data_IF_431094174947
#
_entry.id   IF_431094174947
#
_cell.length_a   1.000
_cell.length_b   1.000
_cell.length_c   1.000
_cell.angle_alpha   90.00
_cell.angle_beta   90.00
_cell.angle_gamma   90.00
#
_symmetry.space_group_name_H-M   'P 1'
#
loop_
_entity.id
_entity.type
_entity.pdbx_description
1 polymer ?
#
# COMPACT_ATOMS: atom_id res chain seq x y z
N UNK A 1 -4.86 -16.97 -45.67
CA UNK A 1 -3.78 -16.95 -46.71
C UNK A 1 -2.33 -16.79 -46.03
N UNK A 2 -1.72 -18.09 -45.79
CA UNK A 2 -0.43 -18.42 -46.09
C UNK A 2 0.60 -16.97 -45.69
N UNK A 3 1.41 -16.84 -45.15
CA UNK A 3 2.82 -17.30 -45.03
C UNK A 3 4.15 -16.83 -43.80
N UNK A 4 4.19 -17.67 -43.17
CA UNK A 4 6.05 -17.54 -42.23
C UNK A 4 6.91 -17.71 -43.20
N UNK A 5 7.86 -16.99 -43.04
CA UNK A 5 9.27 -16.83 -43.39
C UNK A 5 10.38 -17.64 -41.98
N UNK A 6 10.71 -18.93 -42.59
CA UNK A 6 11.36 -20.16 -41.67
C UNK A 6 13.24 -19.53 -41.79
N UNK A 7 13.92 -19.22 -41.04
CA UNK A 7 15.27 -19.63 -40.82
C UNK A 7 15.68 -20.65 -41.31
N UNK A 8 16.80 -21.48 -42.25
CA UNK A 8 17.67 -22.47 -42.14
C UNK A 8 17.96 -22.59 -41.26
N UNK A 9 18.45 -24.02 -41.12
CA UNK A 9 19.35 -25.02 -40.48
C UNK A 9 20.26 -25.58 -41.81
N UNK A 10 21.50 -25.57 -41.03
CA UNK A 10 22.22 -26.84 -41.47
C UNK A 10 24.24 -26.60 -40.59
N UNK A 11 24.82 -27.05 -39.92
CA UNK A 11 25.47 -28.51 -39.94
C UNK A 11 26.12 -28.92 -39.02
N UNK A 12 26.23 -30.43 -38.56
CA UNK A 12 26.50 -30.94 -37.89
C UNK A 12 27.89 -31.10 -38.19
N UNK A 13 29.20 -31.68 -36.97
CA UNK A 13 29.67 -32.89 -36.46
C UNK A 13 30.87 -32.71 -35.97
N UNK A 14 31.60 -33.58 -35.47
CA UNK A 14 31.45 -34.13 -34.05
C UNK A 14 32.61 -34.01 -32.67
N UNK A 15 32.03 -34.57 -31.63
CA UNK A 15 32.79 -34.47 -30.51
C UNK A 15 34.47 -35.31 -30.47
N UNK A 16 35.50 -34.85 -29.32
CA UNK A 16 36.29 -36.06 -29.20
C UNK A 16 36.15 -35.47 -27.81
N UNK A 17 36.35 -36.95 -27.48
CA UNK A 17 36.00 -37.35 -25.77
C UNK A 17 37.47 -37.73 -25.09
N UNK A 18 37.49 -36.75 -23.55
CA UNK A 18 37.99 -37.65 -22.50
C UNK A 18 38.11 -37.12 -21.54
N UNK A 19 38.37 -37.05 -20.13
CA UNK A 19 37.61 -37.68 -18.61
C UNK A 19 37.72 -36.99 -18.11
N UNK A 20 37.31 -36.99 -16.92
CA UNK A 20 37.37 -37.01 -15.52
C UNK A 20 37.07 -35.74 -14.85
N UNK A 21 36.27 -34.85 -14.17
CA UNK A 21 36.39 -34.04 -13.08
C UNK A 21 34.85 -34.27 -12.36
N UNK A 22 34.87 -34.99 -11.92
CA UNK A 22 33.92 -35.24 -10.95
C UNK A 22 34.14 -34.88 -9.37
N UNK A 23 34.77 -34.42 -9.26
CA UNK A 23 35.19 -34.03 -7.64
C UNK A 23 35.66 -32.26 -7.72
N UNK A 24 35.63 -31.51 -8.75
CA UNK A 24 35.84 -30.28 -9.03
C UNK A 24 34.54 -28.80 -7.81
N UNK A 25 33.22 -29.56 -8.16
CA UNK A 25 31.61 -28.46 -8.07
C UNK A 25 31.85 -28.58 -6.58
N UNK A 26 32.31 -29.09 -5.08
CA UNK A 26 31.99 -28.82 -3.88
C UNK A 26 32.28 -27.77 -3.82
N UNK A 27 34.25 -27.44 -3.85
CA UNK A 27 35.09 -26.74 -3.53
C UNK A 27 35.21 -25.66 -4.00
N UNK A 28 34.69 -25.41 -5.41
CA UNK A 28 34.44 -24.20 -5.77
C UNK A 28 32.77 -23.04 -5.64
N UNK A 29 31.98 -23.91 -5.03
CA UNK A 29 30.75 -23.56 -4.67
C UNK A 29 31.20 -23.30 -3.31
N UNK A 30 31.71 -23.84 -2.62
CA UNK A 30 31.98 -23.34 -0.97
C UNK A 30 32.95 -22.44 -0.71
N UNK A 31 33.98 -21.85 -1.52
CA UNK A 31 34.71 -21.41 -1.70
C UNK A 31 34.15 -19.85 -1.84
N UNK A 32 32.99 -19.62 -3.03
CA UNK A 32 32.18 -18.30 -3.43
C UNK A 32 30.82 -18.23 -2.29
N UNK A 33 30.50 -19.07 -1.41
CA UNK A 33 29.70 -18.75 -0.65
C UNK A 33 30.88 -17.89 0.46
N UNK A 34 31.90 -18.60 0.59
CA UNK A 34 32.55 -17.84 1.81
C UNK A 34 32.95 -15.95 0.98
N UNK A 35 32.86 -15.82 0.38
CA UNK A 35 34.18 -15.02 0.14
C UNK A 35 32.58 -14.07 -0.85
N UNK A 36 31.24 -13.74 -0.16
CA UNK A 36 30.24 -13.44 -0.90
C UNK A 36 30.76 -11.80 -0.20
N UNK A 37 30.22 -11.00 -0.99
CA UNK A 37 30.71 -9.82 -0.13
C UNK A 37 29.40 -9.28 0.05
N UNK A 38 30.58 -8.53 1.23
CA UNK A 38 29.02 -7.69 2.24
C UNK A 38 28.38 -6.56 1.84
N UNK A 39 28.77 -6.10 1.92
CA UNK A 39 28.57 -4.23 1.00
C UNK A 39 28.01 -4.40 -0.19
N UNK A 40 26.62 -4.36 -0.16
CA UNK A 40 25.28 -3.71 -1.24
C UNK A 40 26.29 -3.20 -2.97
N UNK A 41 26.52 -2.24 -2.35
CA UNK A 41 26.89 -1.06 -3.63
C UNK A 41 28.10 -2.42 -4.31
N UNK A 42 28.81 -3.24 -3.79
CA UNK A 42 29.91 -4.23 -4.59
C UNK A 42 29.37 -5.66 -4.85
N UNK A 43 28.71 -6.06 -4.26
CA UNK A 43 27.71 -7.68 -4.75
C UNK A 43 27.64 -7.34 -6.26
N UNK A 44 28.46 -8.69 -6.64
CA UNK A 44 27.62 -9.64 -7.75
C UNK A 44 26.24 -9.29 -8.24
N UNK A 45 25.81 -9.15 -9.40
CA UNK A 45 24.33 -9.00 -9.55
C UNK A 45 23.53 -10.33 -9.63
N UNK A 46 22.60 -11.15 -9.08
CA UNK A 46 21.74 -11.81 -8.78
C UNK A 46 21.69 -12.95 -10.47
N UNK A 47 21.78 -11.80 -11.04
CA UNK A 47 22.09 -12.84 -12.70
C UNK A 47 23.22 -13.00 -13.59
N UNK A 48 23.83 -12.75 -12.90
CA UNK A 48 25.60 -12.71 -13.26
C UNK A 48 26.65 -14.05 -12.47
N UNK A 49 25.46 -14.67 -11.57
CA UNK A 49 25.87 -16.18 -11.12
C UNK A 49 25.26 -17.25 -12.06
N UNK A 50 26.00 -18.20 -12.05
CA UNK A 50 25.39 -19.76 -12.42
C UNK A 50 23.67 -19.91 -12.13
N UNK A 51 22.64 -20.15 -12.52
CA UNK A 51 21.61 -20.66 -12.44
C UNK A 51 21.71 -21.73 -11.12
N UNK A 52 22.57 -22.79 -10.96
CA UNK A 52 22.52 -23.70 -10.14
C UNK A 52 23.19 -23.31 -9.37
N UNK A 53 23.64 -22.12 -8.73
CA UNK A 53 24.14 -21.73 -7.50
C UNK A 53 23.36 -20.72 -6.80
N UNK A 54 22.59 -19.51 -7.62
CA UNK A 54 21.93 -18.44 -7.37
C UNK A 54 20.96 -19.04 -6.08
N UNK A 55 20.58 -19.77 -5.32
CA UNK A 55 19.29 -20.51 -4.71
C UNK A 55 20.24 -20.47 -2.90
N UNK A 56 21.54 -20.75 -3.35
CA UNK A 56 22.50 -21.05 -2.34
C UNK A 56 22.83 -19.84 -2.00
N UNK A 57 23.29 -18.63 -2.81
CA UNK A 57 23.56 -17.68 -2.19
C UNK A 57 22.75 -16.79 -1.78
N UNK A 58 21.73 -16.59 -2.54
CA UNK A 58 20.48 -16.49 -1.82
C UNK A 58 19.92 -16.88 -0.36
N UNK A 59 20.49 -18.13 0.31
CA UNK A 59 19.89 -18.63 1.29
C UNK A 59 21.54 -17.91 2.50
N UNK A 60 22.08 -18.01 1.73
CA UNK A 60 23.42 -17.43 2.60
C UNK A 60 22.99 -15.86 2.87
N UNK A 61 22.93 -14.96 1.92
CA UNK A 61 22.34 -13.65 2.42
C UNK A 61 21.41 -13.47 3.12
N UNK A 62 20.29 -14.11 3.35
CA UNK A 62 19.22 -14.87 3.86
C UNK A 62 19.49 -15.05 5.55
N UNK A 63 20.53 -15.66 5.57
CA UNK A 63 21.12 -15.90 6.69
C UNK A 63 22.07 -15.29 7.36
N UNK A 64 22.58 -14.44 6.66
CA UNK A 64 23.88 -13.46 6.87
C UNK A 64 22.89 -12.07 7.52
N UNK A 65 22.15 -12.33 6.66
CA UNK A 65 20.85 -10.67 7.05
C UNK A 65 21.24 -8.99 6.39
N UNK A 66 20.63 -8.36 6.24
CA UNK A 66 21.28 -7.16 5.98
C UNK A 66 22.26 -6.22 6.20
N UNK A 67 23.01 -5.52 5.44
CA UNK A 67 24.27 -4.81 5.51
C UNK A 67 24.15 -3.65 6.20
N UNK A 68 24.34 -3.61 7.64
CA UNK A 68 23.65 -2.81 8.49
C UNK A 68 24.53 -2.01 9.22
N UNK A 69 25.58 -1.01 9.09
CA UNK A 69 26.69 -0.78 9.58
C UNK A 69 26.79 0.39 10.18
N UNK A 70 26.02 0.16 11.51
CA UNK A 70 25.49 0.99 13.16
C UNK A 70 26.23 1.72 13.24
N UNK A 71 27.70 1.42 13.67
CA UNK A 71 28.95 1.89 13.91
C UNK A 71 29.54 3.56 12.88
N UNK A 72 28.82 2.83 11.92
CA UNK A 72 29.89 3.73 10.65
C UNK A 72 29.36 5.43 10.61
N UNK A 73 30.22 6.24 10.27
CA UNK A 73 29.73 8.00 10.62
C UNK A 73 29.46 8.21 9.53
N UNK A 74 28.28 8.42 8.95
CA UNK A 74 27.87 8.33 7.91
C UNK A 74 28.41 10.02 7.29
N UNK A 75 28.36 10.11 5.76
CA UNK A 75 29.18 11.69 5.65
C UNK A 75 27.59 12.51 5.41
N UNK A 76 27.98 14.13 5.15
CA UNK A 76 26.68 14.73 5.33
C UNK A 76 27.19 15.35 3.41
N UNK A 77 26.17 15.16 3.65
CA UNK A 77 25.69 15.92 2.06
C UNK A 77 25.28 17.06 2.02
N UNK A 78 24.89 18.20 1.12
CA UNK A 78 24.17 19.30 0.90
C UNK A 78 23.31 19.15 0.16
N UNK A 79 21.74 18.82 0.31
CA UNK A 79 21.34 18.75 -0.16
C UNK A 79 19.76 19.78 -0.29
N UNK A 80 20.04 20.83 -1.48
CA UNK A 80 19.71 21.98 -1.40
C UNK A 80 19.21 22.99 -0.67
N UNK A 81 20.46 23.39 -0.48
CA UNK A 81 20.73 24.33 0.99
C UNK A 81 20.80 23.58 2.77
N UNK A 82 20.58 22.32 2.30
CA UNK A 82 20.22 21.02 3.99
C UNK A 82 21.67 20.23 4.08
N UNK A 83 22.15 20.74 5.26
CA UNK A 83 23.50 19.61 5.25
C UNK A 83 23.02 18.15 5.99
N UNK A 84 22.62 16.62 5.01
CA UNK A 84 21.70 15.59 5.18
C UNK A 84 22.60 14.70 5.78
N UNK A 85 22.54 13.63 6.38
CA UNK A 85 23.52 12.43 6.37
C UNK A 85 22.02 11.40 6.56
N UNK A 86 22.54 9.78 6.19
CA UNK A 86 22.34 8.87 7.00
C UNK A 86 22.51 8.45 8.58
N UNK A 87 20.90 7.78 8.93
CA UNK A 87 20.59 8.05 10.17
C UNK A 87 20.51 6.20 10.35
N UNK A 88 21.47 5.83 11.72
CA UNK A 88 21.53 4.38 11.86
C UNK A 88 20.68 4.04 12.25
N UNK A 89 19.36 4.74 12.90
CA UNK A 89 18.08 4.42 13.32
C UNK A 89 17.40 4.39 12.20
N UNK A 90 17.11 4.51 11.44
CA UNK A 90 16.44 3.62 10.12
C UNK A 90 16.59 1.86 9.99
N UNK A 91 17.76 1.49 10.42
CA UNK A 91 17.96 0.28 10.50
C UNK A 91 16.96 -0.32 11.46
N UNK A 92 16.47 0.28 12.41
CA UNK A 92 15.51 -0.57 13.34
C UNK A 92 13.91 -0.45 12.76
N UNK A 93 13.48 0.64 12.19
CA UNK A 93 12.65 1.24 11.47
C UNK A 93 12.19 0.49 10.11
N UNK A 94 13.12 -0.32 9.74
CA UNK A 94 13.36 -0.73 8.15
C UNK A 94 14.64 -2.15 8.21
N UNK A 95 13.77 -3.25 8.33
CA UNK A 95 14.72 -4.30 8.60
C UNK A 95 15.15 -4.80 7.41
N UNK A 96 14.81 -4.62 6.83
CA UNK A 96 15.57 -5.05 5.02
C UNK A 96 16.58 -3.75 4.45
N UNK A 97 16.03 -2.80 5.44
CA UNK A 97 17.60 -1.33 5.00
C UNK A 97 19.27 -2.00 5.00
N UNK A 98 19.88 -1.74 3.53
CA UNK A 98 20.99 -1.98 3.83
C UNK A 98 21.67 -0.08 3.55
N UNK A 99 23.03 0.12 3.19
CA UNK A 99 23.80 0.90 3.41
C UNK A 99 25.21 0.44 2.83
N UNK A 100 25.48 0.79 1.56
CA UNK A 100 26.86 1.04 0.59
C UNK A 100 27.91 2.01 1.46
N UNK A 101 28.97 1.76 2.16
CA UNK A 101 30.23 2.34 2.35
C UNK A 101 30.62 3.12 1.40
N UNK A 102 30.70 1.57 0.56
CA UNK A 102 31.58 2.25 -1.14
C UNK A 102 31.11 3.44 -1.81
N UNK A 103 29.38 3.38 -1.53
CA UNK A 103 28.55 4.07 -2.97
C UNK A 103 28.14 5.24 -2.34
N UNK A 104 28.03 5.38 -0.44
CA UNK A 104 27.18 6.33 -0.28
C UNK A 104 26.11 6.28 -0.66
N UNK A 105 25.15 5.26 -0.68
CA UNK A 105 24.21 5.05 -0.93
C UNK A 105 23.28 3.79 0.04
N UNK A 106 22.18 4.16 -0.06
CA UNK A 106 20.83 3.35 0.56
C UNK A 106 20.23 2.13 -0.33
N UNK A 107 20.22 0.50 -0.09
CA UNK A 107 20.35 -0.36 -1.15
C UNK A 107 18.70 -1.06 -0.24
N UNK A 108 18.45 -2.07 -0.84
CA UNK A 108 16.99 -2.99 -0.30
C UNK A 108 17.82 -4.86 -0.36
N UNK A 109 18.15 -5.48 0.74
CA UNK A 109 18.54 -6.91 0.26
C UNK A 109 17.56 -7.61 -0.37
N UNK A 110 16.32 -7.26 -0.18
CA UNK A 110 15.27 -8.27 -0.77
C UNK A 110 15.03 -7.97 -2.36
N UNK A 111 15.07 -6.75 -2.61
CA UNK A 111 14.99 -6.39 -4.04
C UNK A 111 16.53 -7.03 -4.57
N UNK A 112 17.49 -6.81 -3.75
CA UNK A 112 19.07 -7.16 -4.75
C UNK A 112 18.89 -9.01 -4.83
N UNK A 113 18.04 -9.71 -4.17
CA UNK A 113 17.83 -11.15 -4.13
C UNK A 113 16.76 -11.62 -5.43
N UNK A 114 15.81 -10.70 -5.25
CA UNK A 114 14.94 -11.32 -6.01
C UNK A 114 14.12 -10.71 -7.42
N UNK A 115 14.71 -9.11 -7.70
CA UNK A 115 14.53 -8.36 -8.52
C UNK A 115 14.86 -9.11 -9.95
N UNK A 116 13.99 -9.29 -11.00
CA UNK A 116 14.92 -9.95 -12.05
C UNK A 116 15.17 -9.10 -13.09
N UNK A 117 15.10 -7.63 -12.98
CA UNK A 117 15.59 -6.68 -13.43
C UNK A 117 15.86 -5.37 -13.54
N UNK A 118 17.17 -5.06 -13.39
CA UNK A 118 17.72 -3.94 -13.11
C UNK A 118 17.61 -2.70 -13.99
N UNK A 119 17.73 -2.65 -15.26
CA UNK A 119 17.86 -1.82 -16.28
C UNK A 119 16.49 -1.56 -16.49
N UNK A 120 15.24 -1.54 -15.85
CA UNK A 120 14.09 -0.55 -16.53
C UNK A 120 14.18 0.83 -15.78
N UNK A 121 13.86 1.68 -16.65
CA UNK A 121 13.85 3.13 -15.87
C UNK A 121 12.23 3.12 -15.68
N UNK A 122 12.97 3.74 -14.43
CA UNK A 122 11.43 3.81 -13.24
C UNK A 122 11.86 2.31 -12.22
N UNK A 123 12.70 1.56 -12.56
CA UNK A 123 12.93 0.42 -11.67
C UNK A 123 13.43 0.74 -9.91
N UNK A 124 12.90 0.57 -9.11
CA UNK A 124 13.06 1.01 -7.97
C UNK A 124 14.31 1.25 -7.04
N UNK A 125 14.67 2.30 -6.94
CA UNK A 125 16.50 2.84 -6.51
C UNK A 125 17.22 2.35 -5.83
N UNK A 126 16.27 0.92 -4.85
CA UNK A 126 17.28 0.55 -3.80
C UNK A 126 17.81 -0.49 -4.35
N UNK A 127 18.27 -0.51 -5.63
CA UNK A 127 19.08 -2.05 -6.77
C UNK A 127 20.23 -1.57 -7.33
N UNK A 128 20.50 -1.32 -8.44
CA UNK A 128 21.50 -1.06 -8.99
C UNK A 128 22.28 0.26 -8.18
N UNK A 129 21.31 1.05 -8.58
CA UNK A 129 22.63 3.15 -8.18
C UNK A 129 22.56 2.81 -6.96
N UNK A 130 21.40 2.58 -6.02
CA UNK A 130 20.94 2.93 -4.51
C UNK A 130 20.59 4.45 -4.39
N UNK A 131 19.91 4.32 -3.26
CA UNK A 131 18.77 5.01 -3.24
C UNK A 131 19.51 6.54 -2.18
N UNK A 132 20.21 7.60 -3.03
CA UNK A 132 20.60 8.70 -2.26
C UNK A 132 19.80 10.09 -1.74
N UNK A 133 18.81 10.06 -2.39
CA UNK A 133 17.71 10.98 -2.06
C UNK A 133 17.33 11.45 -0.46
N UNK A 134 17.99 11.68 0.53
CA UNK A 134 18.12 11.26 1.84
C UNK A 134 16.60 12.38 2.36
N UNK A 135 16.15 13.99 1.46
CA UNK A 135 15.10 14.16 1.76
C UNK A 135 13.56 13.29 1.64
N UNK A 136 13.79 12.84 0.26
CA UNK A 136 12.28 12.33 0.50
C UNK A 136 12.23 10.72 1.20
N UNK A 137 13.68 10.37 1.86
CA UNK A 137 13.81 8.67 2.23
C UNK A 137 12.48 8.32 3.30
N UNK A 138 12.16 9.30 3.86
CA UNK A 138 10.80 8.56 4.52
C UNK A 138 9.62 7.79 4.00
N UNK A 139 9.20 8.68 2.86
CA UNK A 139 8.07 8.73 2.07
C UNK A 139 8.66 7.38 0.88
N UNK A 140 9.39 7.17 0.54
CA UNK A 140 10.26 6.64 -0.68
C UNK A 140 10.85 4.82 0.44
N UNK A 141 11.13 4.86 1.29
CA UNK A 141 11.27 4.13 1.98
C UNK A 141 9.76 3.26 2.22
N UNK A 142 9.14 4.24 2.66
CA UNK A 142 7.37 3.71 3.02
C UNK A 142 7.13 3.48 1.78
N UNK A 143 7.38 4.01 0.46
CA UNK A 143 6.94 3.20 -0.89
C UNK A 143 7.71 2.32 -0.93
N UNK A 144 8.22 2.03 -0.94
CA UNK A 144 9.35 1.09 -0.89
C UNK A 144 8.46 -0.14 -0.31
N UNK A 145 8.48 -0.59 1.02
CA UNK A 145 7.86 -1.30 1.68
C UNK A 145 6.37 -1.71 1.26
N UNK A 146 5.79 -0.07 1.20
CA UNK A 146 3.83 0.35 1.15
C UNK A 146 3.38 0.01 -0.14
N UNK A 147 4.30 -0.13 -1.81
CA UNK A 147 3.77 -0.22 -3.00
C UNK A 147 3.35 -1.91 -2.96
N UNK A 148 3.53 -2.59 -2.19
CA UNK A 148 2.08 -3.66 -2.19
C UNK A 148 0.91 -3.21 -2.08
N UNK A 149 0.63 -1.85 -2.35
CA UNK A 149 -0.97 -2.14 -2.64
C UNK A 149 -1.35 -2.50 -3.76
N UNK A 150 -1.04 -3.55 -4.17
CA UNK A 150 -1.24 -4.35 -5.48
C UNK A 150 -2.82 -4.90 -4.78
N UNK A 151 -3.53 -4.88 -5.99
CA UNK A 151 -4.87 -5.77 -5.24
C UNK A 151 -4.73 -7.15 -5.32
N UNK A 152 -5.28 -8.33 -4.84
CA UNK A 152 -4.71 -9.84 -4.40
C UNK A 152 -5.77 -10.08 -5.87
N UNK A 153 -6.50 -9.58 -6.12
CA UNK A 153 -6.72 -9.67 -7.81
C UNK A 153 -6.09 -8.53 -8.95
N UNK A 154 -6.10 -9.27 -9.73
CA UNK A 154 -5.71 -8.79 -11.26
C UNK A 154 -6.78 -7.68 -11.73
N UNK A 155 -6.94 -6.71 -12.33
CA UNK A 155 -8.13 -6.24 -13.71
C UNK A 155 -7.97 -6.80 -14.61
N UNK A 156 -7.07 -6.97 -15.17
CA UNK A 156 -6.68 -8.36 -16.15
C UNK A 156 -5.70 -9.46 -15.46
N UNK A 157 -6.50 -10.79 -15.75
CA UNK A 157 -5.90 -12.34 -14.72
C UNK A 157 -5.37 -13.10 -16.38
N UNK A 158 -5.66 -12.68 -17.39
CA UNK A 158 -5.43 -12.89 -18.50
C UNK A 158 -3.80 -13.39 -18.82
N UNK A 159 -3.78 -14.48 -19.84
CA UNK A 159 -2.35 -14.99 -19.71
C UNK A 159 -1.37 -13.85 -19.74
N UNK A 160 -1.86 -13.02 -21.22
CA UNK A 160 -1.23 -11.98 -21.54
C UNK A 160 -1.13 -10.67 -20.91
N UNK A 161 -1.65 -10.90 -19.80
CA UNK A 161 -2.04 -9.25 -18.90
C UNK A 161 -0.31 -9.31 -18.28
N UNK A 162 0.24 -8.22 -18.14
CA UNK A 162 1.54 -7.42 -17.41
C UNK A 162 1.31 -7.68 -15.90
N UNK A 163 0.01 -7.56 -15.36
CA UNK A 163 0.17 -8.05 -13.47
C UNK A 163 -1.50 -8.63 -13.55
N UNK A 164 -1.49 -9.85 -13.40
CA UNK A 164 -2.15 -10.97 -12.72
C UNK A 164 -3.01 -10.58 -11.47
N UNK A 165 -2.78 -9.23 -10.37
CA UNK A 165 -2.74 -9.80 -9.15
C UNK A 165 -1.90 -10.49 -8.53
N UNK A 166 -2.07 -10.19 -7.46
CA UNK A 166 -0.54 -10.87 -6.18
C UNK A 166 -1.28 -12.13 -6.18
N UNK A 167 -2.04 -13.07 -6.18
CA UNK A 167 -2.61 -14.59 -5.96
C UNK A 167 -1.83 -15.25 -7.23
N UNK A 168 -1.95 -14.81 -8.32
CA UNK A 168 -1.79 -15.60 -9.77
C UNK A 168 -0.44 -15.16 -9.91
N UNK A 169 0.44 -14.16 -9.45
CA UNK A 169 1.62 -13.66 -9.66
C UNK A 169 2.75 -14.55 -8.81
N UNK A 170 2.20 -14.75 -7.30
CA UNK A 170 2.77 -15.75 -6.13
C UNK A 170 2.20 -17.42 -6.17
N UNK A 171 1.44 -17.36 -7.27
CA UNK A 171 1.02 -18.75 -7.31
C UNK A 171 2.01 -19.28 -8.49
N UNK A 172 2.09 -18.47 -9.66
CA UNK A 172 3.02 -18.44 -10.56
C UNK A 172 4.23 -18.69 -10.18
N UNK A 173 4.48 -17.41 -8.90
CA UNK A 173 6.32 -17.35 -8.41
C UNK A 173 6.67 -19.28 -7.73
N UNK A 174 5.63 -19.82 -7.09
CA UNK A 174 5.49 -20.45 -6.34
C UNK A 174 5.70 -22.11 -7.22
N UNK A 175 5.14 -21.54 -8.57
CA UNK A 175 4.93 -22.70 -9.70
C UNK A 175 6.53 -22.70 -10.51
N UNK A 176 7.17 -21.65 -10.53
CA UNK A 176 7.99 -21.64 -10.98
C UNK A 176 9.46 -22.12 -10.49
N UNK A 177 9.31 -22.14 -9.04
CA UNK A 177 10.10 -22.53 -7.99
C UNK A 177 10.16 -23.90 -7.04
N UNK A 178 9.21 -24.56 -7.18
CA UNK A 178 8.94 -25.80 -7.00
C UNK A 178 8.26 -26.61 -7.48
N UNK A 179 8.66 -27.91 -8.45
CA UNK A 179 8.30 -28.62 -9.08
C UNK A 179 7.24 -29.53 -8.60
N UNK A 180 7.23 -29.56 -7.49
CA UNK A 180 6.05 -30.52 -6.43
C UNK A 180 4.38 -29.74 -6.45
N UNK A 181 4.53 -28.47 -6.76
CA UNK A 181 3.35 -27.47 -6.37
C UNK A 181 3.40 -26.99 -8.39
N UNK A 182 4.76 -26.89 -9.01
CA UNK A 182 4.41 -26.77 -10.78
C UNK A 182 3.46 -28.10 -11.24
N UNK A 183 3.78 -29.17 -10.97
CA UNK A 183 2.92 -30.33 -11.11
C UNK A 183 0.92 -30.38 -11.10
N UNK A 184 0.75 -29.76 -9.72
CA UNK A 184 -0.75 -29.90 -9.44
C UNK A 184 -1.57 -28.43 -9.42
N UNK A 185 -0.85 -27.03 -10.26
CA UNK A 185 -1.34 -25.92 -10.60
C UNK A 185 -1.20 -25.43 -11.78
N UNK A 186 -2.14 -24.19 -11.97
CA UNK A 186 -2.10 -24.10 -13.13
C UNK A 186 -2.50 -24.43 -14.59
N UNK A 187 -1.34 -24.48 -15.32
CA UNK A 187 -2.14 -25.24 -16.45
C UNK A 187 -1.83 -26.73 -16.54
N UNK A 188 -1.57 -27.54 -15.33
CA UNK A 188 -1.03 -28.78 -14.90
C UNK A 188 -2.04 -28.98 -14.04
N UNK A 189 -2.59 -28.13 -13.56
CA UNK A 189 -4.24 -28.27 -12.98
C UNK A 189 -4.98 -29.21 -13.51
N UNK A 190 -5.76 -30.63 -12.83
CA UNK A 190 -6.34 -30.97 -13.52
C UNK A 190 -8.00 -30.40 -13.94
N UNK A 191 -8.30 -30.20 -15.09
CA UNK A 191 -10.00 -29.50 -15.46
C UNK A 191 -9.97 -28.35 -14.59
N UNK A 192 -10.86 -28.58 -13.98
CA UNK A 192 -11.46 -27.21 -12.95
C UNK A 192 -10.83 -26.77 -11.63
N UNK A 193 -9.86 -27.58 -11.17
CA UNK A 193 -9.02 -27.72 -10.28
C UNK A 193 -7.98 -26.23 -9.87
N UNK A 194 -8.42 -25.71 -10.79
CA UNK A 194 -6.93 -24.75 -10.98
C UNK A 194 -6.71 -23.60 -9.19
N UNK A 195 -7.84 -23.62 -8.70
CA UNK A 195 -8.41 -22.60 -7.56
C UNK A 195 -8.39 -21.51 -8.18
N UNK A 196 -7.71 -20.52 -9.53
CA UNK A 196 -7.91 -19.39 -9.63
C UNK A 196 -8.91 -18.53 -10.14
N UNK A 197 -10.21 -18.98 -10.12
CA UNK A 197 -11.29 -18.84 -10.00
C UNK A 197 -11.58 -17.18 -9.12
N UNK A 198 -12.02 -15.99 -9.83
CA UNK A 198 -12.49 -15.07 -8.48
C UNK A 198 -13.44 -15.47 -7.72
N UNK A 199 -14.11 -16.28 -7.98
CA UNK A 199 -15.38 -16.65 -6.52
C UNK A 199 -14.22 -17.56 -5.38
N UNK A 200 -13.38 -18.50 -6.11
CA UNK A 200 -12.62 -19.30 -4.80
C UNK A 200 -11.51 -18.38 -4.66
N UNK A 201 -10.82 -17.58 -5.29
CA UNK A 201 -9.87 -16.15 -4.85
C UNK A 201 -10.92 -15.53 -3.36
N UNK A 202 -11.87 -15.36 -3.64
CA UNK A 202 -12.85 -14.20 -2.08
C UNK A 202 -13.01 -15.54 -1.58
N UNK A 203 -13.22 -16.98 -1.40
CA UNK A 203 -13.93 -17.72 -0.30
C UNK A 203 -12.20 -17.46 0.48
N UNK A 204 -10.97 -17.87 -0.22
CA UNK A 204 -9.95 -18.02 0.22
C UNK A 204 -9.68 -16.89 1.28
N UNK A 205 -9.78 -15.66 0.71
CA UNK A 205 -9.79 -14.37 1.62
C UNK A 205 -10.57 -13.91 2.42
N UNK A 206 -11.95 -14.78 2.39
CA UNK A 206 -13.50 -14.84 3.48
C UNK A 206 -12.39 -15.94 4.60
N UNK A 207 -12.16 -16.60 3.93
CA UNK A 207 -11.56 -17.85 5.42
C UNK A 207 -10.18 -17.29 6.42
N UNK A 208 -9.36 -16.64 5.49
CA UNK A 208 -8.24 -15.89 5.93
C UNK A 208 -8.62 -14.51 6.40
N UNK A 209 -9.71 -14.06 6.63
CA UNK A 209 -10.41 -13.00 7.60
C UNK A 209 -11.23 -13.24 8.71
N UNK A 210 -11.67 -14.89 8.45
CA UNK A 210 -12.53 -15.50 9.43
C UNK A 210 -11.30 -15.77 10.69
N UNK A 211 -10.23 -16.34 10.02
CA UNK A 211 -9.34 -17.03 11.05
C UNK A 211 -8.24 -15.52 11.92
N UNK A 212 -8.13 -14.77 11.50
CA UNK A 212 -7.63 -13.37 11.86
C UNK A 212 -8.41 -12.74 12.32
N UNK A 213 -9.93 -12.77 12.51
CA UNK A 213 -10.68 -12.46 13.28
C UNK A 213 -10.99 -13.38 14.86
N UNK A 214 -11.12 -14.56 14.43
CA UNK A 214 -10.77 -15.41 14.96
C UNK A 214 -9.52 -14.98 16.33
N UNK A 215 -8.36 -14.78 15.70
CA UNK A 215 -7.27 -14.94 16.41
C UNK A 215 -7.42 -13.09 17.08
N UNK A 216 -7.95 -12.21 16.56
CA UNK A 216 -8.28 -10.99 17.38
C UNK A 216 -9.01 -11.36 18.93
N UNK A 217 -9.82 -11.91 18.33
CA UNK A 217 -11.21 -12.06 19.38
C UNK A 217 -10.67 -13.07 20.25
N UNK A 218 -9.52 -13.62 20.31
CA UNK A 218 -9.12 -15.01 21.30
C UNK A 218 -7.90 -14.47 21.78
N UNK A 219 -7.32 -13.03 21.64
CA UNK A 219 -6.71 -11.81 22.02
C UNK A 219 -7.31 -11.26 23.29
N UNK A 220 -9.18 -10.93 22.25
CA UNK A 220 -9.94 -10.43 23.36
C UNK A 220 -9.72 -10.98 24.56
N UNK A 221 -10.68 -12.25 24.47
CA UNK A 221 -11.09 -13.48 25.45
C UNK A 221 -12.21 -12.47 25.97
N UNK A 222 -12.33 -12.51 27.57
CA UNK A 222 -13.28 -12.17 28.38
C UNK A 222 -13.10 -10.37 28.57
N UNK A 223 -12.28 -10.05 27.92
CA UNK A 223 -11.97 -8.73 28.62
C UNK A 223 -12.91 -7.85 28.13
N UNK A 224 -12.46 -6.70 29.00
CA UNK A 224 -13.50 -5.37 28.20
C UNK A 224 -13.07 -4.73 27.12
N UNK A 225 -14.05 -4.31 26.54
CA UNK A 225 -13.65 -3.41 24.93
C UNK A 225 -14.20 -2.07 24.48
N UNK A 226 -13.42 -1.69 24.01
CA UNK A 226 -14.79 -0.40 22.95
C UNK A 226 -14.31 -0.80 21.56
N UNK A 227 -15.70 -0.15 21.13
CA UNK A 227 -15.94 -0.52 19.66
C UNK A 227 -15.53 0.93 18.55
N UNK A 228 -15.07 1.23 17.85
CA UNK A 228 -14.74 1.92 17.21
C UNK A 228 -15.66 2.02 15.93
N UNK A 229 -16.23 3.02 15.30
CA UNK A 229 -17.30 2.92 14.35
C UNK A 229 -16.85 4.09 13.27
N UNK A 230 -16.61 4.21 11.82
CA UNK A 230 -16.67 5.11 11.11
C UNK A 230 -17.36 4.81 9.57
N UNK A 231 -18.30 5.63 9.11
CA UNK A 231 -18.67 5.50 7.58
C UNK A 231 -17.83 6.04 6.74
N UNK A 232 -18.14 6.16 5.71
CA UNK A 232 -17.41 6.16 4.46
C UNK A 232 -18.07 5.58 3.15
N UNK A 233 -17.89 6.60 2.29
CA UNK A 233 -18.75 6.33 0.77
C UNK A 233 -17.51 5.61 -0.16
N UNK A 234 -17.52 4.54 -0.78
CA UNK A 234 -16.62 3.93 -1.36
C UNK A 234 -15.96 4.12 -3.16
N UNK A 235 -15.69 4.20 -3.91
CA UNK A 235 -15.28 4.61 -5.49
C UNK A 235 -16.70 3.82 -5.85
N UNK A 236 -17.52 2.94 -5.86
CA UNK A 236 -18.71 2.54 -6.23
C UNK A 236 -19.98 3.11 -5.92
N UNK A 237 -19.68 4.16 -4.81
CA UNK A 237 -20.62 5.27 -4.37
C UNK A 237 -21.69 4.49 -3.21
N UNK A 238 -20.98 3.07 -2.88
CA UNK A 238 -21.87 2.63 -1.47
C UNK A 238 -21.10 3.00 -0.29
N UNK A 239 -22.42 3.00 0.81
CA UNK A 239 -21.71 3.55 2.17
C UNK A 239 -21.48 2.20 2.86
N UNK A 240 -20.27 2.78 3.00
CA UNK A 240 -19.49 1.26 3.74
C UNK A 240 -19.08 1.63 5.56
N UNK A 241 -19.18 0.77 6.43
CA UNK A 241 -19.30 0.92 7.69
C UNK A 241 -17.88 0.06 8.27
N UNK A 242 -16.99 1.00 9.05
CA UNK A 242 -15.53 0.43 8.98
C UNK A 242 -15.86 0.33 10.68
N UNK A 243 -15.52 -1.06 11.27
CA UNK A 243 -15.49 -1.29 12.41
C UNK A 243 -14.08 -2.19 12.93
N UNK A 244 -13.71 -1.55 14.46
CA UNK A 244 -12.65 -1.44 14.98
C UNK A 244 -12.71 -1.80 16.72
N UNK A 245 -11.87 -2.50 17.17
CA UNK A 245 -12.30 -2.86 18.55
C UNK A 245 -10.74 -2.36 18.89
N UNK A 246 -10.75 -1.79 20.38
CA UNK A 246 -9.62 -1.52 21.33
C UNK A 246 -10.03 -2.23 22.73
N UNK A 247 -8.96 -2.69 22.92
CA UNK A 247 -8.84 -3.51 24.21
C UNK A 247 -7.37 -3.46 24.68
N UNK A 248 -7.14 -3.80 26.09
CA UNK A 248 -5.94 -3.83 27.10
C UNK A 248 -5.81 -5.58 26.88
N UNK A 249 -4.46 -5.95 26.69
CA UNK A 249 -4.02 -7.35 26.33
C UNK A 249 -3.52 -7.60 27.93
N UNK A 250 -3.13 -9.10 27.51
CA UNK A 250 -2.38 -9.22 28.78
C UNK A 250 -1.14 -8.77 29.48
N UNK A 251 -0.02 -8.10 28.70
CA UNK A 251 0.87 -7.18 28.80
C UNK A 251 0.27 -5.45 29.46
N UNK A 252 -1.25 -5.46 29.26
CA UNK A 252 -1.45 -4.51 30.12
C UNK A 252 -0.73 -3.07 28.89
N UNK A 253 -1.23 -3.57 27.27
CA UNK A 253 -0.88 -2.69 26.19
C UNK A 253 -2.04 -2.11 25.59
N UNK A 254 -2.16 -1.08 25.15
CA UNK A 254 -3.41 -0.90 24.40
C UNK A 254 -3.59 -1.56 22.94
N UNK A 255 -4.41 -2.19 22.51
CA UNK A 255 -4.29 -2.97 21.17
C UNK A 255 -6.11 -2.55 20.31
N UNK A 256 -5.21 -1.94 19.04
CA UNK A 256 -6.39 -1.47 18.11
C UNK A 256 -6.78 -2.19 17.11
N UNK A 257 -7.66 -2.93 16.72
CA UNK A 257 -7.87 -3.91 15.57
C UNK A 257 -8.78 -3.47 14.66
N UNK A 258 -8.61 -3.31 13.61
CA UNK A 258 -9.98 -3.20 12.53
C UNK A 258 -10.31 -4.89 12.33
N UNK A 259 -11.79 -4.67 12.08
CA UNK A 259 -12.41 -6.23 12.71
C UNK A 259 -13.22 -6.27 11.67
N UNK A 260 -14.02 -5.12 11.07
CA UNK A 260 -14.44 -5.47 9.88
C UNK A 260 -14.87 -4.08 9.13
N UNK A 261 -14.89 -4.26 7.54
CA UNK A 261 -15.80 -3.09 6.82
C UNK A 261 -17.05 -3.55 5.85
N UNK A 262 -18.11 -3.48 6.70
CA UNK A 262 -19.48 -3.64 5.88
C UNK A 262 -20.22 -2.83 5.67
N UNK A 263 -20.79 -3.00 3.93
CA UNK A 263 -21.92 -2.28 3.16
C UNK A 263 -22.95 -2.47 4.09
N UNK A 264 -23.28 -0.98 4.22
CA UNK A 264 -24.76 -0.58 5.30
C UNK A 264 -25.73 -0.19 3.94
N UNK A 265 -26.59 0.04 3.83
CA UNK A 265 -27.41 0.08 2.65
C UNK A 265 -28.29 1.40 3.15
N UNK A 266 -28.11 1.89 4.14
CA UNK A 266 -28.61 3.00 4.97
C UNK A 266 -27.71 3.30 5.99
N UNK A 267 -27.09 4.51 6.00
CA UNK A 267 -26.74 5.71 7.44
C UNK A 267 -27.54 5.84 8.14
N UNK A 268 -29.14 5.67 8.53
CA UNK A 268 -29.43 5.80 9.85
C UNK A 268 -28.98 4.83 10.66
N UNK A 269 -28.99 5.43 12.30
CA UNK A 269 -28.48 5.53 13.54
C UNK A 269 -29.11 3.55 13.77
N UNK A 270 -30.56 3.27 13.22
CA UNK A 270 -30.83 2.20 13.21
C UNK A 270 -30.18 1.14 12.45
N UNK A 271 -29.62 1.17 10.99
CA UNK A 271 -29.12 0.55 10.13
C UNK A 271 -27.25 0.17 10.78
N UNK A 272 -27.04 1.15 11.26
CA UNK A 272 -25.35 1.38 11.88
C UNK A 272 -25.77 0.16 13.12
N UNK A 273 -26.37 0.68 13.76
CA UNK A 273 -26.42 -0.53 14.81
C UNK A 273 -27.28 -2.02 14.52
N UNK A 274 -28.09 -2.15 14.08
CA UNK A 274 -28.20 -3.89 13.40
C UNK A 274 -26.95 -4.59 12.76
N UNK A 275 -25.83 -3.52 11.74
CA UNK A 275 -24.73 -4.25 11.33
C UNK A 275 -23.54 -4.59 12.53
N UNK A 276 -23.67 -3.66 13.88
CA UNK A 276 -23.31 -4.18 15.09
C UNK A 276 -23.20 -5.15 15.76
N UNK A 277 -24.78 -5.36 15.82
CA UNK A 277 -25.40 -6.34 16.21
C UNK A 277 -25.29 -7.77 15.64
N UNK A 278 -25.36 -7.75 14.26
CA UNK A 278 -24.80 -8.78 13.33
C UNK A 278 -23.55 -8.88 12.91
N UNK A 279 -22.49 -7.93 13.59
CA UNK A 279 -20.80 -8.50 13.63
C UNK A 279 -20.94 -9.21 15.02
N UNK A 280 -21.56 -8.30 16.13
CA UNK A 280 -21.04 -9.04 17.44
C UNK A 280 -21.51 -10.42 17.57
N UNK A 281 -23.27 -10.76 16.69
CA UNK A 281 -23.56 -12.01 16.50
C UNK A 281 -22.71 -13.07 16.05
N UNK A 282 -22.13 -12.65 15.21
CA UNK A 282 -21.41 -13.78 13.86
C UNK A 282 -20.51 -13.95 14.45
N UNK A 283 -19.77 -13.34 15.56
CA UNK A 283 -18.51 -13.69 16.28
C UNK A 283 -18.89 -13.35 17.56
N UNK A 284 -19.93 -13.97 18.31
CA UNK A 284 -20.25 -14.16 19.47
C UNK A 284 -19.46 -13.51 20.71
N UNK A 285 -19.05 -12.09 20.57
CA UNK A 285 -19.04 -10.87 21.30
C UNK A 285 -20.03 -10.29 22.52
N UNK A 286 -20.08 -10.73 23.62
CA UNK A 286 -20.94 -10.06 24.11
C UNK A 286 -21.00 -8.55 24.43
N UNK A 287 -22.06 -7.52 24.28
CA UNK A 287 -22.45 -6.28 24.31
C UNK A 287 -21.94 -6.03 25.89
N UNK A 288 -22.36 -7.19 26.82
CA UNK A 288 -22.12 -6.94 28.57
C UNK A 288 -20.42 -6.69 29.11
N UNK A 289 -19.74 -6.65 27.84
CA UNK A 289 -18.21 -6.50 27.92
C UNK A 289 -17.98 -5.04 27.50
N UNK A 290 -18.65 -4.31 26.37
CA UNK A 290 -18.37 -2.87 26.14
C UNK A 290 -18.60 -2.10 26.86
N UNK A 291 -17.46 -1.32 26.85
CA UNK A 291 -17.17 0.09 27.95
C UNK A 291 -17.60 1.06 27.26
N UNK A 292 -16.98 0.99 26.34
CA UNK A 292 -17.10 2.82 25.48
C UNK A 292 -17.28 2.60 23.80
N UNK A 293 -17.62 3.28 23.00
CA UNK A 293 -18.26 3.56 22.07
C UNK A 293 -17.67 4.62 21.27
N UNK A 294 -16.79 5.00 20.40
CA UNK A 294 -16.24 5.61 19.89
C UNK A 294 -16.70 6.11 18.51
N UNK A 295 -17.08 6.89 17.96
CA UNK A 295 -17.55 7.37 16.80
C UNK A 295 -17.58 9.48 16.43
N UNK A 296 -17.86 9.50 15.11
CA UNK A 296 -18.36 10.89 14.91
C UNK A 296 -19.15 12.04 15.73
N UNK A 297 -19.38 13.26 15.52
CA UNK A 297 -20.67 13.69 15.81
C UNK A 297 -22.14 14.04 14.97
N UNK A 298 -22.10 12.96 13.78
CA UNK A 298 -23.30 13.46 13.04
C UNK A 298 -24.34 12.93 13.96
N UNK A 299 -25.92 13.83 13.01
CA UNK A 299 -27.02 13.51 14.07
C UNK A 299 -26.83 12.14 14.57
N UNK A 300 -26.95 11.12 13.12
CA UNK A 300 -27.55 9.65 13.00
C UNK A 300 -26.48 8.77 14.30
N UNK A 301 -25.39 9.41 14.67
CA UNK A 301 -24.46 8.89 15.77
C UNK A 301 -24.38 9.29 16.78
N UNK A 302 -24.52 10.59 17.17
CA UNK A 302 -24.54 11.39 18.45
C UNK A 302 -25.90 11.57 18.89
N UNK A 303 -26.97 11.43 17.87
CA UNK A 303 -27.97 12.00 18.32
C UNK A 303 -28.72 11.37 19.90
N UNK A 304 -29.65 12.47 20.49
CA UNK A 304 -29.56 12.01 21.77
C UNK A 304 -31.34 11.22 21.62
N UNK A 305 -31.95 11.29 20.95
CA UNK A 305 -33.27 10.25 21.26
C UNK A 305 -32.74 9.14 20.35
N UNK A 306 -32.46 9.43 19.14
CA UNK A 306 -32.57 8.47 18.42
C UNK A 306 -30.80 7.96 17.30
N UNK A 307 -29.79 8.53 17.99
CA UNK A 307 -28.64 8.62 17.25
C UNK A 307 -27.97 6.69 17.91
N UNK A 308 -27.10 6.71 17.16
CA UNK A 308 -26.65 5.02 17.37
C UNK A 308 -25.85 5.10 18.91
N UNK A 309 -25.63 6.47 19.49
CA UNK A 309 -25.20 6.77 21.00
C UNK A 309 -26.31 5.94 21.56
N UNK A 310 -27.59 6.61 21.36
CA UNK A 310 -28.59 6.38 22.41
C UNK A 310 -28.70 5.34 22.22
N UNK A 311 -28.39 4.58 21.22
CA UNK A 311 -29.16 3.25 20.63
C UNK A 311 -28.12 2.22 21.52
N UNK A 312 -27.21 2.55 21.63
CA UNK A 312 -26.11 1.19 21.92
C UNK A 312 -26.36 1.82 23.63
N UNK A 313 -26.35 2.88 24.52
CA UNK A 313 -26.47 3.63 25.64
C UNK A 313 -27.48 2.74 26.51
N UNK A 314 -28.59 2.52 25.47
CA UNK A 314 -30.06 1.70 25.84
C UNK A 314 -29.69 0.70 26.18
N UNK A 315 -29.07 -0.15 25.66
CA UNK A 315 -28.55 -1.65 25.86
C UNK A 315 -27.46 -2.17 26.29
N UNK A 316 -26.43 -0.95 26.70
CA UNK A 316 -25.06 -1.36 27.70
C UNK A 316 -24.98 0.28 28.23
N UNK A 317 -25.32 0.58 29.55
CA UNK A 317 -25.42 2.02 30.56
C UNK A 317 -23.89 2.19 30.25
N UNK A 318 -22.84 1.04 30.62
CA UNK A 318 -21.25 1.51 30.49
C UNK A 318 -20.31 1.85 29.67
N UNK A 319 -21.17 1.69 28.05
CA UNK A 319 -20.30 1.97 27.18
C UNK A 319 -20.29 3.67 27.13
N UNK A 320 -18.96 4.14 27.17
CA UNK A 320 -19.44 5.90 27.09
C UNK A 320 -18.99 6.40 26.16
N UNK A 321 -19.79 6.98 25.57
CA UNK A 321 -19.44 7.77 24.05
C UNK A 321 -18.22 8.86 23.91
N UNK A 322 -17.73 8.51 23.21
CA UNK A 322 -16.24 9.16 23.00
C UNK A 322 -16.49 9.89 21.06
N UNK A 323 -17.04 11.19 21.40
CA UNK A 323 -16.60 12.11 20.31
C UNK A 323 -15.51 12.26 19.60
N UNK A 324 -14.95 11.90 18.46
CA UNK A 324 -14.08 11.56 18.02
C UNK A 324 -13.48 13.22 17.75
N UNK A 325 -12.08 13.24 17.82
CA UNK A 325 -11.60 14.22 18.44
C UNK A 325 -10.90 15.17 17.54
N UNK A 326 -10.58 14.46 15.77
CA UNK A 326 -10.32 15.01 14.82
C UNK A 326 -11.66 15.27 14.39
N UNK A 327 -12.45 15.19 14.17
CA UNK A 327 -13.92 15.95 14.09
C UNK A 327 -14.18 16.73 14.40
N UNK A 328 -13.88 17.22 16.13
CA UNK A 328 -14.31 17.87 16.95
C UNK A 328 -13.38 19.30 16.51
N UNK A 329 -11.80 18.82 16.53
CA UNK A 329 -11.34 20.26 16.07
C UNK A 329 -11.37 20.52 14.06
N UNK A 330 -12.18 19.70 13.91
CA UNK A 330 -12.11 20.40 12.06
C UNK A 330 -13.51 21.58 12.31
N UNK A 331 -14.51 20.79 12.92
CA UNK A 331 -15.45 21.40 13.28
C UNK A 331 -15.22 22.96 13.95
N UNK A 332 -14.46 23.04 14.99
CA UNK A 332 -13.80 24.44 15.74
C UNK A 332 -13.01 25.13 14.70
N UNK A 333 -12.15 24.59 13.92
CA UNK A 333 -11.99 25.25 12.93
C UNK A 333 -12.34 26.31 11.79
N UNK A 334 -13.71 24.99 11.59
CA UNK A 334 -14.19 25.46 10.33
C UNK A 334 -15.28 26.82 11.66
N UNK A 335 -15.67 26.58 12.40
CA UNK A 335 -16.92 27.75 13.09
C UNK A 335 -15.85 28.65 13.22
N UNK A 336 -14.39 28.63 13.53
CA UNK A 336 -13.57 29.98 13.90
C UNK A 336 -13.60 30.72 12.65
N UNK A 337 -13.15 30.10 11.43
CA UNK A 337 -12.89 30.64 10.14
C UNK A 337 -14.20 31.38 9.56
N UNK A 338 -15.27 30.58 9.94
CA UNK A 338 -16.69 31.31 9.20
C UNK A 338 -17.00 32.59 10.02
N UNK A 339 -16.20 33.01 11.43
CA UNK A 339 -16.61 34.19 11.68
C UNK A 339 -15.25 35.32 11.35
N UNK A 340 -14.01 34.84 10.73
CA UNK A 340 -13.24 35.86 10.46
C UNK A 340 -13.85 35.93 8.74
N UNK A 341 -14.10 37.36 8.43
CA UNK A 341 -14.73 38.02 7.14
C UNK A 341 -13.93 37.46 6.43
N UNK A 342 -12.73 38.06 5.93
CA UNK A 342 -11.82 37.59 4.81
C UNK A 342 -11.49 35.76 4.60
N UNK A 343 -11.12 34.92 5.63
CA UNK A 343 -11.11 33.59 5.48
C UNK A 343 -13.04 33.26 5.10
N UNK A 344 -13.60 33.87 5.73
CA UNK A 344 -15.03 33.48 5.17
C UNK A 344 -15.23 33.49 3.47
N UNK A 345 -14.66 35.13 3.46
CA UNK A 345 -15.01 35.44 2.28
C UNK A 345 -14.33 34.63 0.69
N UNK A 346 -13.14 34.02 1.45
CA UNK A 346 -12.02 33.54 0.73
C UNK A 346 -12.80 32.27 0.30
N UNK A 347 -13.22 31.32 1.19
CA UNK A 347 -13.77 30.02 1.25
C UNK A 347 -14.83 30.17 0.34
N UNK A 348 -15.71 31.22 0.59
CA UNK A 348 -17.31 31.37 -0.25
C UNK A 348 -17.02 31.20 -1.91
N UNK A 349 -15.89 31.98 -2.31
CA UNK A 349 -15.04 32.02 -3.35
C UNK A 349 -14.57 30.86 -4.03
N UNK A 350 -13.99 30.30 -2.94
CA UNK A 350 -12.96 29.01 -3.62
C UNK A 350 -14.00 28.04 -3.53
N UNK A 351 -15.04 27.73 -2.97
CA UNK A 351 -16.57 27.24 -3.26
C UNK A 351 -17.44 27.48 -4.75
N UNK A 352 -17.61 28.67 -5.01
CA UNK A 352 -18.27 29.21 -5.93
C UNK A 352 -17.48 29.18 -7.27
N UNK A 353 -15.93 28.94 -6.95
CA UNK A 353 -15.27 28.43 -8.43
C UNK A 353 -15.04 26.83 -8.95
N UNK A 354 -14.95 26.28 -7.54
CA UNK A 354 -15.25 24.97 -7.68
C UNK A 354 -16.74 24.52 -8.10
N UNK A 355 -17.88 25.29 -7.85
CA UNK A 355 -19.09 24.62 -7.94
C UNK A 355 -19.24 25.69 -9.81
N UNK A 356 -18.63 26.83 -9.94
CA UNK A 356 -18.60 26.96 -11.63
C UNK A 356 -18.29 25.90 -12.23
N UNK A 357 -17.02 25.74 -12.14
CA UNK A 357 -16.11 24.40 -13.13
C UNK A 357 -16.77 23.29 -12.68
N UNK A 358 -16.83 22.97 -11.61
CA UNK A 358 -17.12 21.28 -11.33
C UNK A 358 -18.39 20.85 -11.95
N UNK A 359 -20.15 21.82 -11.79
CA UNK A 359 -20.80 21.40 -11.98
C UNK A 359 -21.31 21.03 -13.60
N UNK A 360 -20.48 21.52 -14.34
CA UNK A 360 -20.49 21.75 -15.71
C UNK A 360 -19.67 20.61 -16.34
N UNK A 361 -20.31 19.50 -16.94
CA UNK A 361 -19.52 18.51 -17.51
C UNK A 361 -18.53 18.96 -18.55
N UNK A 362 -18.87 19.95 -19.40
CA UNK A 362 -18.34 20.52 -20.46
C UNK A 362 -16.80 21.06 -19.94
N UNK A 363 -17.16 22.17 -18.83
CA UNK A 363 -15.70 22.51 -18.09
C UNK A 363 -14.70 21.70 -16.80
N UNK A 364 -15.49 20.34 -16.65
CA UNK A 364 -14.36 19.52 -16.16
C UNK A 364 -13.76 18.86 -17.16
N UNK A 365 -14.20 18.79 -18.65
CA UNK A 365 -13.68 17.80 -19.12
C UNK A 365 -12.36 18.84 -20.04
N UNK A 366 -12.78 20.21 -20.41
CA UNK A 366 -11.94 20.92 -20.18
C UNK A 366 -10.89 21.38 -19.54
N UNK A 367 -11.05 21.29 -18.50
CA UNK A 367 -10.18 21.43 -17.19
C UNK A 367 -9.03 20.34 -17.10
N UNK A 368 -9.93 19.27 -16.99
CA UNK A 368 -8.44 17.88 -17.33
C UNK A 368 -8.00 18.20 -18.39
N UNK A 369 -8.52 18.16 -20.04
CA UNK A 369 -7.47 18.65 -21.29
C UNK A 369 -6.30 19.37 -20.98
N UNK A 370 -6.68 20.80 -20.67
CA UNK A 370 -6.03 21.75 -20.32
C UNK A 370 -4.73 21.42 -19.15
N UNK A 371 -5.25 20.53 -18.14
CA UNK A 371 -4.37 20.70 -16.83
C UNK A 371 -3.09 19.31 -17.38
N UNK A 372 -3.62 18.55 -18.37
CA UNK A 372 -2.91 17.14 -19.17
C UNK A 372 -2.00 18.14 -20.10
N UNK A 373 -2.46 19.26 -20.63
CA UNK A 373 -1.32 20.03 -21.70
C UNK A 373 -0.34 20.43 -20.66
N UNK A 374 -0.64 21.28 -19.80
CA UNK A 374 0.53 21.79 -18.62
C UNK A 374 1.07 21.11 -18.71
N UNK A 375 0.75 19.51 -17.81
CA UNK A 375 1.72 18.58 -17.04
C UNK A 375 2.56 18.27 -18.32
N UNK A 376 2.63 17.86 -19.94
CA UNK A 376 2.81 17.47 -20.62
C UNK A 376 3.95 18.60 -20.96
N UNK A 377 3.59 20.16 -21.19
CA UNK A 377 5.02 20.73 -21.44
C UNK A 377 5.62 20.75 -20.15
N UNK A 378 5.19 20.62 -18.85
CA UNK A 378 5.90 20.96 -17.81
C UNK A 378 6.87 19.33 -17.73
N UNK A 379 6.75 18.27 -18.11
CA UNK A 379 7.44 17.13 -18.51
C UNK A 379 8.65 17.42 -19.61
N UNK A 380 8.18 17.61 -20.66
CA UNK A 380 8.77 18.26 -21.87
C UNK A 380 9.96 19.33 -21.38
N UNK A 381 9.40 20.16 -20.46
CA UNK A 381 11.01 21.37 -20.10
C UNK A 381 11.80 20.81 -19.13
N UNK A 382 11.40 19.16 -18.12
CA UNK A 382 11.94 19.08 -17.13
C UNK A 382 11.58 19.55 -15.61
N UNK A 383 10.48 20.40 -15.68
CA UNK A 383 10.13 20.65 -14.79
C UNK A 383 9.33 20.01 -13.39
N UNK A 384 8.93 19.02 -13.86
CA UNK A 384 8.23 17.81 -12.86
C UNK A 384 8.99 16.91 -13.26
N UNK A 385 9.02 15.51 -12.20
CA UNK A 385 9.35 14.29 -11.99
C UNK A 385 8.30 13.71 -11.99
N UNK A 386 8.26 12.32 -12.91
CA UNK A 386 7.56 11.72 -13.10
C UNK A 386 7.67 10.69 -12.03
N UNK A 387 6.53 9.86 -11.73
CA UNK A 387 6.45 8.94 -10.20
C UNK A 387 4.95 8.38 -10.25
N UNK A 388 4.68 7.14 -10.00
CA UNK A 388 3.72 6.40 -9.76
C UNK A 388 2.92 7.00 -7.99
N UNK A 389 1.30 7.43 -8.50
CA UNK A 389 1.31 8.55 -7.39
C UNK A 389 1.51 10.25 -7.97
N UNK A 390 2.25 10.49 -8.84
CA UNK A 390 2.58 11.74 -8.54
C UNK A 390 1.75 12.08 -10.03
N UNK A 391 0.95 13.65 -10.26
CA UNK A 391 0.83 13.83 -11.41
C UNK A 391 -0.29 13.12 -12.15
N UNK A 392 -1.06 12.40 -10.90
CA UNK A 392 -2.26 11.64 -11.84
C UNK A 392 -3.31 12.66 -11.93
N UNK A 393 -4.51 11.80 -12.82
CA UNK A 393 -5.65 12.54 -13.08
C UNK A 393 -6.80 12.72 -11.69
N UNK A 394 -6.42 14.14 -11.51
CA UNK A 394 -7.28 14.79 -10.10
C UNK A 394 -8.59 15.62 -10.50
N UNK A 395 -9.36 15.30 -9.90
CA UNK A 395 -10.68 16.30 -10.04
C UNK A 395 -10.15 17.21 -8.80
N UNK A 396 -11.30 18.32 -9.36
CA UNK A 396 -11.34 19.05 -8.14
C UNK A 396 -12.36 18.95 -6.78
N UNK A 397 -11.32 19.04 -5.52
CA UNK A 397 -11.94 18.37 -4.28
C UNK A 397 -12.78 19.38 -3.90
N UNK A 398 -14.03 19.06 -3.55
CA UNK A 398 -14.66 20.09 -2.92
C UNK A 398 -14.72 20.01 -1.48
N UNK A 399 -14.50 21.47 -0.55
CA UNK A 399 -14.46 21.20 0.47
C UNK A 399 -15.96 20.76 1.13
N UNK A 400 -15.33 20.04 2.69
CA UNK A 400 -16.77 19.49 3.43
C UNK A 400 -17.07 19.64 4.83
N UNK A 401 -17.44 20.41 5.25
CA UNK A 401 -17.56 20.99 6.67
C UNK A 401 -17.02 19.93 8.14
N UNK A 402 -17.68 18.53 7.19
CA UNK A 402 -17.96 17.68 7.92
C UNK A 402 -16.36 16.12 8.05
N UNK A 403 -15.58 16.62 6.83
CA UNK A 403 -15.07 15.45 6.29
C UNK A 403 -13.38 16.03 6.30
N UNK A 404 -12.35 15.57 7.25
CA UNK A 404 -11.08 16.06 7.40
C UNK A 404 -10.58 16.63 6.60
N UNK A 405 -9.47 17.60 6.51
CA UNK A 405 -8.63 17.93 5.88
C UNK A 405 -9.44 18.44 4.03
N UNK A 406 -10.51 18.43 4.20
CA UNK A 406 -11.16 18.66 2.72
C UNK A 406 -11.22 19.95 2.61
N UNK A 407 -10.70 20.82 3.13
CA UNK A 407 -10.23 22.22 3.08
C UNK A 407 -8.91 22.80 2.68
N UNK A 408 -8.19 22.01 3.23
CA UNK A 408 -6.41 22.00 2.83
C UNK A 408 -7.01 21.39 1.34
N UNK A 409 -7.11 20.25 0.89
CA UNK A 409 -7.07 19.49 -0.50
C UNK A 409 -8.01 19.90 -1.12
N UNK A 410 -9.18 20.80 -0.87
CA UNK A 410 -9.64 22.00 -1.92
C UNK A 410 -8.73 23.15 -1.89
N UNK A 411 -7.48 23.55 -1.39
CA UNK A 411 -6.79 24.73 -1.87
C UNK A 411 -5.65 24.00 -2.63
N UNK A 412 -5.16 23.18 -2.02
CA UNK A 412 -4.08 22.09 -3.05
C UNK A 412 -4.44 21.90 -4.04
N UNK A 413 -5.80 21.74 -4.60
CA UNK A 413 -6.21 21.70 -5.77
C UNK A 413 -6.06 22.86 -6.59
N UNK A 414 -6.83 23.95 -6.29
CA UNK A 414 -7.26 25.15 -6.48
C UNK A 414 -5.43 25.08 -7.40
N UNK A 415 -4.61 25.74 -5.82
CA UNK A 415 -3.26 26.08 -6.51
C UNK A 415 -2.51 25.39 -7.51
N UNK A 416 -2.91 23.79 -7.30
CA UNK A 416 -2.32 23.06 -8.55
C UNK A 416 -3.06 22.87 -9.65
N UNK A 417 -4.03 23.66 -9.73
CA UNK A 417 -4.77 23.40 -11.01
C UNK A 417 -5.32 25.01 -12.04
N UNK A 418 -4.70 25.83 -10.87
CA UNK A 418 -5.19 26.95 -10.76
C UNK A 418 -4.75 27.76 -12.37
N UNK A 419 -3.61 27.87 -13.74
CA UNK A 419 -3.60 28.31 -14.37
C UNK A 419 -4.59 27.53 -15.43
N UNK A 420 -4.89 26.25 -15.09
CA UNK A 420 -5.69 25.69 -15.92
C UNK A 420 -7.18 26.00 -15.75
N UNK A 421 -7.41 26.12 -14.77
CA UNK A 421 -8.85 26.53 -14.57
C UNK A 421 -9.10 28.23 -14.87
N UNK A 422 -8.17 28.97 -14.94
CA UNK A 422 -8.53 30.31 -15.64
C UNK A 422 -8.35 30.15 -16.80
N UNK A 423 -7.75 29.33 -17.87
CA UNK A 423 -8.37 29.25 -19.06
C UNK A 423 -9.78 28.36 -19.23
N UNK A 424 -10.81 27.57 -18.47
CA UNK A 424 -11.64 27.19 -18.55
C UNK A 424 -13.15 27.78 -18.27
N UNK A 425 -12.56 29.29 -17.54
CA UNK A 425 -13.56 29.95 -16.95
C UNK A 425 -13.67 30.86 -17.72
#
# INVERSE_FOLDING_TARGET
MERFFKRKLSTDSPSPSNPDSSNARPIEVDEILANLQADPGLRTRMTDYSPNIRDEIRRTYLQKGPCQSRSYKFPQTNQSGINIRFIAQWFDEYDWLEYSIAKDVAFCLHCYLFKPNFDQVGGDAFTGVGFNNLKKRKERFNLHVGSAGLSFHGHDESAQSSNKGNYLELLQFLADHDEKVKAVVLENAPGNLKLIAPSIQKDLVKACAKETIGLILSDVKDRYFSIMVDEARDVSIKEQMAMGLRYVNDKGKIIERLVGVQHVTDTTSSALKEAIDEFFSSVNLSFSKLREQGYDGASNMRGEFNGLKTKILRKQPCAFYVHCFAHQLQLALVAVAKKNIDVNSFFTTANSLINVVGASCKRRDALRAQYQEELVKAFENDCLITGRGLNQETSLKRAGNTRWNSHYGTMISIISMFPSMVNVL
#
